data_IF_861721272841
#
_entry.id   IF_861721272841
#
_cell.length_a   1.000
_cell.length_b   1.000
_cell.length_c   1.000
_cell.angle_alpha   90.00
_cell.angle_beta   90.00
_cell.angle_gamma   90.00
#
_symmetry.space_group_name_H-M   'P 1'
#
loop_
_entity.id
_entity.type
_entity.pdbx_description
1 polymer ?
#
# COMPACT_ATOMS: atom_id res chain seq x y z
N UNK A 1 29.31 -12.53 -72.72
CA UNK A 1 28.85 -14.34 -71.96
C UNK A 1 29.07 -14.23 -70.67
N UNK A 2 28.20 -13.63 -69.75
CA UNK A 2 27.57 -14.59 -68.33
C UNK A 2 27.90 -14.36 -67.19
N UNK A 3 27.59 -13.38 -66.14
CA UNK A 3 26.43 -13.87 -65.48
C UNK A 3 26.41 -14.89 -64.26
N UNK A 4 26.64 -14.39 -63.44
CA UNK A 4 26.95 -15.00 -61.92
C UNK A 4 26.51 -14.57 -60.38
N UNK A 5 25.81 -14.93 -59.89
CA UNK A 5 25.11 -13.99 -58.42
C UNK A 5 24.95 -15.23 -57.20
N UNK A 6 24.85 -14.15 -56.57
CA UNK A 6 24.03 -15.13 -54.86
C UNK A 6 24.95 -15.12 -53.80
N UNK A 7 25.10 -14.97 -52.32
CA UNK A 7 23.74 -14.73 -51.94
C UNK A 7 24.31 -15.06 -50.23
N UNK A 8 24.13 -13.91 -48.87
CA UNK A 8 23.57 -14.22 -47.81
C UNK A 8 24.55 -14.96 -47.02
N UNK A 9 24.94 -14.75 -45.23
CA UNK A 9 23.97 -14.61 -44.21
C UNK A 9 24.42 -14.06 -43.07
N UNK A 10 24.28 -13.37 -42.31
CA UNK A 10 24.07 -13.27 -40.47
C UNK A 10 24.96 -13.54 -39.56
N UNK A 11 25.14 -13.04 -38.08
CA UNK A 11 24.73 -12.31 -37.66
C UNK A 11 25.04 -12.79 -36.02
N UNK A 12 25.23 -11.53 -34.84
CA UNK A 12 24.88 -11.36 -33.54
C UNK A 12 25.48 -12.05 -32.39
N UNK A 13 26.09 -11.62 -31.35
CA UNK A 13 25.67 -11.94 -30.03
C UNK A 13 26.66 -12.31 -29.04
N UNK A 14 26.84 -11.79 -27.87
CA UNK A 14 26.28 -11.09 -27.36
C UNK A 14 26.78 -10.50 -25.78
N UNK A 15 27.01 -9.27 -25.52
CA UNK A 15 27.65 -8.83 -24.17
C UNK A 15 27.03 -7.04 -23.71
N UNK A 16 25.94 -7.26 -22.55
CA UNK A 16 25.40 -6.37 -22.64
C UNK A 16 25.01 -6.46 -20.62
N UNK A 17 25.12 -5.36 -19.60
CA UNK A 17 25.31 -4.19 -20.17
C UNK A 17 25.58 -3.41 -19.17
N UNK A 18 26.88 -2.42 -18.81
CA UNK A 18 26.23 -1.55 -17.94
C UNK A 18 26.38 -0.08 -18.50
N UNK A 19 24.75 0.13 -17.53
CA UNK A 19 23.88 1.47 -17.77
C UNK A 19 24.97 2.88 -18.24
N UNK A 20 25.48 3.06 -19.19
CA UNK A 20 26.32 4.56 -19.11
C UNK A 20 25.13 5.60 -19.61
N UNK A 21 25.06 6.82 -18.77
CA UNK A 21 24.61 8.18 -19.15
C UNK A 21 25.11 8.72 -19.90
N UNK A 22 24.78 8.50 -21.48
CA UNK A 22 25.39 9.14 -22.68
C UNK A 22 24.94 10.81 -22.60
N UNK A 23 25.74 11.80 -22.14
CA UNK A 23 26.03 13.13 -22.29
C UNK A 23 25.94 13.67 -23.73
N UNK A 24 24.81 13.60 -24.32
CA UNK A 24 24.63 14.40 -25.57
C UNK A 24 25.26 15.49 -25.86
N UNK A 25 26.34 16.23 -26.77
CA UNK A 25 26.89 17.07 -26.58
C UNK A 25 26.43 17.92 -28.12
N UNK A 26 25.36 19.16 -28.17
CA UNK A 26 24.84 19.84 -29.14
C UNK A 26 25.66 20.76 -29.84
N UNK A 27 26.28 19.64 -31.04
CA UNK A 27 27.28 20.89 -31.85
C UNK A 27 25.99 21.07 -32.43
N UNK A 28 25.87 22.67 -33.15
CA UNK A 28 24.98 23.23 -34.16
C UNK A 28 25.78 24.06 -35.32
N UNK A 29 25.45 23.55 -36.86
CA UNK A 29 26.06 24.49 -37.61
C UNK A 29 24.88 24.95 -38.36
N UNK A 30 25.14 26.08 -38.35
CA UNK A 30 24.49 27.56 -39.27
C UNK A 30 24.36 27.44 -40.83
N UNK A 31 23.21 26.51 -41.35
CA UNK A 31 22.96 26.61 -42.67
C UNK A 31 21.26 26.94 -42.72
N UNK A 32 21.13 27.97 -44.20
CA UNK A 32 19.70 28.92 -44.41
C UNK A 32 18.63 28.17 -44.41
N UNK A 33 17.84 28.32 -43.09
CA UNK A 33 17.04 27.23 -42.02
C UNK A 33 17.05 27.91 -40.44
N UNK A 34 15.47 27.43 -40.27
CA UNK A 34 15.59 27.64 -38.87
C UNK A 34 15.58 26.45 -38.09
N UNK A 35 16.79 26.80 -37.30
CA UNK A 35 17.21 25.28 -36.35
C UNK A 35 16.41 25.87 -35.05
N UNK A 36 16.10 24.27 -34.49
CA UNK A 36 15.36 24.35 -33.29
C UNK A 36 16.05 23.15 -32.82
N UNK A 37 16.26 22.85 -31.39
CA UNK A 37 17.28 21.76 -30.58
C UNK A 37 16.41 21.60 -29.26
N UNK A 38 16.45 20.44 -29.27
CA UNK A 38 15.69 20.25 -27.25
C UNK A 38 16.45 19.72 -26.68
N UNK A 39 16.80 19.75 -24.99
CA UNK A 39 16.64 19.23 -24.31
C UNK A 39 15.79 18.64 -23.21
N UNK A 40 16.22 17.54 -22.61
CA UNK A 40 15.18 16.57 -21.53
C UNK A 40 15.98 17.07 -20.50
N UNK A 41 14.73 17.32 -19.49
CA UNK A 41 15.81 17.53 -17.96
C UNK A 41 14.85 16.37 -17.35
N UNK A 42 15.17 15.59 -16.17
CA UNK A 42 14.61 15.20 -15.19
C UNK A 42 14.94 15.16 -13.87
N UNK A 43 13.84 14.66 -12.97
CA UNK A 43 13.56 15.07 -11.32
C UNK A 43 13.17 13.94 -11.29
N UNK A 44 13.31 13.06 -10.10
CA UNK A 44 12.40 11.96 -8.90
C UNK A 44 12.36 12.83 -7.92
N UNK A 45 10.92 12.18 -7.64
CA UNK A 45 10.78 12.20 -5.98
C UNK A 45 10.17 11.30 -5.65
N UNK A 46 10.58 10.67 -4.84
CA UNK A 46 9.78 9.10 -4.47
C UNK A 46 8.40 9.79 -3.51
N UNK A 47 7.68 8.49 -3.31
CA UNK A 47 6.54 8.27 -2.74
C UNK A 47 6.86 8.40 -1.17
N UNK A 48 5.88 8.65 0.05
CA UNK A 48 6.01 8.53 1.08
C UNK A 48 4.65 8.76 2.02
N UNK A 49 4.35 7.67 2.95
CA UNK A 49 3.52 7.80 3.68
C UNK A 49 3.88 7.43 5.10
N UNK A 50 2.64 7.75 6.39
CA UNK A 50 3.00 7.15 7.28
C UNK A 50 1.17 6.48 7.78
N UNK A 51 1.43 5.22 8.31
CA UNK A 51 0.31 5.24 9.15
C UNK A 51 -0.12 5.06 10.72
N UNK A 52 -0.79 5.60 11.00
CA UNK A 52 -1.64 5.45 12.44
C UNK A 52 -2.39 4.85 12.99
N UNK A 53 -1.73 4.13 13.82
CA UNK A 53 -3.25 3.07 14.48
C UNK A 53 -3.58 3.12 15.69
N UNK A 54 -4.75 2.60 15.90
CA UNK A 54 -4.72 2.87 17.37
C UNK A 54 -4.20 2.24 18.92
N UNK A 55 -4.24 2.67 19.47
CA UNK A 55 -3.09 2.69 21.05
C UNK A 55 -3.88 1.08 21.20
N UNK A 56 -3.15 0.49 22.08
CA UNK A 56 -3.80 -0.55 22.69
C UNK A 56 -4.65 -0.39 23.92
N UNK A 57 -5.42 -1.66 23.96
CA UNK A 57 -6.62 -0.85 25.64
C UNK A 57 -6.90 -2.33 26.00
N UNK A 58 -8.13 -1.95 26.63
CA UNK A 58 -8.58 -2.88 27.69
C UNK A 58 -9.91 -2.54 27.19
N UNK A 59 -11.03 -4.00 26.91
CA UNK A 59 -12.27 -4.38 26.55
C UNK A 59 -12.78 -4.38 28.25
N UNK A 60 -13.66 -3.76 28.67
CA UNK A 60 -14.62 -4.34 28.96
C UNK A 60 -16.05 -5.20 28.94
N UNK A 61 -15.54 -5.89 30.13
CA UNK A 61 -16.65 -6.99 29.71
C UNK A 61 -17.60 -6.98 29.93
N UNK A 62 -18.46 -7.60 29.02
CA UNK A 62 -20.29 -7.09 28.83
C UNK A 62 -20.47 -5.65 27.98
N UNK A 63 -19.52 -5.31 27.64
CA UNK A 63 -19.39 -4.23 26.81
C UNK A 63 -19.46 -4.68 24.76
N UNK A 64 -20.71 -4.44 24.40
CA UNK A 64 -21.12 -5.04 23.15
C UNK A 64 -19.98 -4.15 21.70
N UNK A 65 -20.52 -2.71 22.23
CA UNK A 65 -19.52 -1.89 21.26
C UNK A 65 -18.14 -1.18 22.17
N UNK A 66 -16.76 -1.07 21.59
CA UNK A 66 -16.14 -0.63 22.30
C UNK A 66 -15.13 0.34 21.41
N UNK A 67 -15.40 1.27 21.37
CA UNK A 67 -14.50 1.96 20.83
C UNK A 67 -13.36 2.34 20.84
N UNK A 68 -12.33 1.64 19.75
CA UNK A 68 -10.84 1.70 20.14
C UNK A 68 -9.70 2.91 19.52
N UNK A 69 -10.58 4.02 18.69
CA UNK A 69 -9.59 5.01 18.53
C UNK A 69 -9.85 4.85 16.61
N UNK A 70 -8.92 5.47 16.06
CA UNK A 70 -9.10 5.34 14.71
C UNK A 70 -8.04 5.11 13.84
N UNK A 71 -7.93 4.64 12.70
CA UNK A 71 -6.89 4.51 11.62
C UNK A 71 -6.65 5.27 10.73
N UNK A 72 -5.33 6.01 10.43
CA UNK A 72 -5.36 6.86 9.09
C UNK A 72 -4.08 6.39 8.63
N UNK A 73 -4.07 7.25 7.51
CA UNK A 73 -3.15 6.89 6.48
C UNK A 73 -2.85 8.80 5.93
N UNK A 74 -1.32 8.78 6.32
CA UNK A 74 -1.03 10.57 5.70
C UNK A 74 0.20 10.54 4.93
N UNK A 75 0.49 11.31 3.93
CA UNK A 75 1.58 11.23 3.10
C UNK A 75 1.26 11.80 1.95
N UNK A 76 2.71 11.72 1.04
CA UNK A 76 2.46 11.88 -0.69
C UNK A 76 2.77 10.92 -1.71
N UNK A 77 2.21 10.55 -2.18
CA UNK A 77 2.08 9.85 -3.27
C UNK A 77 1.69 10.04 -4.36
N UNK A 78 2.41 9.26 -5.84
CA UNK A 78 2.29 9.44 -6.68
C UNK A 78 0.82 9.59 -7.33
N UNK A 79 0.48 10.44 -8.07
CA UNK A 79 -1.00 10.47 -8.69
C UNK A 79 -1.45 9.38 -9.41
N UNK A 80 -0.80 8.41 -9.88
CA UNK A 80 -1.39 6.83 -10.20
C UNK A 80 -0.97 5.57 -9.00
N UNK A 81 -1.44 6.04 -7.50
CA UNK A 81 -0.54 5.16 -6.79
C UNK A 81 -1.71 5.42 -5.95
N UNK A 82 -1.81 4.96 -4.73
CA UNK A 82 -2.58 4.23 -3.75
C UNK A 82 -2.26 3.26 -2.45
N UNK A 83 -2.62 3.80 -1.30
CA UNK A 83 -2.44 3.07 -0.15
C UNK A 83 -3.55 2.32 0.41
N UNK A 84 -3.09 0.73 0.19
CA UNK A 84 -3.82 -0.37 0.71
C UNK A 84 -3.60 -0.57 1.82
N UNK A 85 -4.65 -0.47 2.65
CA UNK A 85 -4.47 -1.40 4.39
C UNK A 85 -5.50 -2.36 4.60
N UNK A 86 -5.20 -3.45 5.09
CA UNK A 86 -5.58 -4.81 5.43
C UNK A 86 -5.52 -4.92 6.78
N UNK A 87 -6.68 -5.61 7.33
CA UNK A 87 -6.37 -5.96 8.66
C UNK A 87 -7.01 -7.54 8.91
N UNK A 88 -5.88 -8.24 9.74
CA UNK A 88 -6.00 -8.76 10.23
C UNK A 88 -6.47 -9.30 11.78
N UNK A 89 -7.01 -10.29 12.13
CA UNK A 89 -7.32 -10.42 13.68
C UNK A 89 -7.30 -11.90 13.77
N UNK A 90 -6.92 -12.14 15.44
CA UNK A 90 -7.26 -12.95 16.29
C UNK A 90 -8.24 -13.05 16.47
N UNK A 91 -8.32 -14.39 17.63
CA UNK A 91 -9.89 -14.06 18.43
C UNK A 91 -9.30 -13.97 19.63
N UNK A 92 -10.30 -13.59 20.41
CA UNK A 92 -9.78 -13.31 22.67
C UNK A 92 -9.39 -14.99 23.04
N UNK A 93 -8.50 -15.08 23.19
CA UNK A 93 -7.33 -16.20 23.93
C UNK A 93 -7.25 -15.79 25.18
N UNK A 94 -7.90 -17.02 25.68
CA UNK A 94 -7.13 -17.35 26.97
C UNK A 94 -5.85 -17.43 27.23
N UNK A 95 -5.35 -16.09 28.27
CA UNK A 95 -3.81 -16.29 28.71
C UNK A 95 -3.55 -17.78 29.35
N UNK A 96 -4.20 -18.26 29.85
CA UNK A 96 -3.80 -19.07 30.81
C UNK A 96 -4.75 -20.89 29.95
N UNK A 97 -5.77 -21.10 28.91
CA UNK A 97 -6.16 -22.25 28.36
C UNK A 97 -6.00 -21.44 26.92
N UNK A 98 -5.37 -21.76 26.00
CA UNK A 98 -5.74 -21.73 24.31
C UNK A 98 -7.12 -22.17 23.77
N UNK A 99 -7.73 -23.14 24.87
CA UNK A 99 -8.61 -23.87 24.37
C UNK A 99 -9.79 -22.86 24.40
N UNK A 100 -9.59 -21.93 25.42
CA UNK A 100 -10.92 -21.12 25.73
C UNK A 100 -10.69 -19.94 25.15
N UNK A 101 -10.99 -19.65 23.93
CA UNK A 101 -11.78 -18.56 22.95
C UNK A 101 -12.62 -18.09 22.17
N UNK A 102 -12.69 -17.00 21.94
CA UNK A 102 -14.03 -16.11 20.86
C UNK A 102 -13.88 -15.16 20.15
N UNK A 103 -14.48 -15.49 19.30
CA UNK A 103 -14.27 -14.49 18.15
C UNK A 103 -14.85 -12.61 18.66
N UNK A 104 -14.02 -11.74 17.65
CA UNK A 104 -15.10 -10.32 17.85
C UNK A 104 -15.35 -9.93 16.41
N UNK A 105 -15.84 -8.96 16.40
CA UNK A 105 -15.45 -8.10 14.57
C UNK A 105 -15.18 -7.08 15.24
N UNK A 106 -14.04 -6.54 14.28
CA UNK A 106 -13.92 -5.31 13.78
C UNK A 106 -14.67 -4.43 12.92
N UNK A 107 -15.25 -3.13 13.41
CA UNK A 107 -16.50 -2.38 12.79
C UNK A 107 -16.10 -1.00 12.31
N UNK A 108 -16.14 -0.44 11.77
CA UNK A 108 -16.26 0.49 10.92
C UNK A 108 -17.42 1.48 10.74
N UNK A 109 -18.25 2.20 11.44
CA UNK A 109 -19.67 2.40 11.65
C UNK A 109 -20.38 1.13 12.16
N UNK A 110 -21.67 0.70 10.95
CA UNK A 110 -22.47 -0.40 11.35
C UNK A 110 -21.89 -1.69 10.26
N UNK A 111 -20.37 -1.46 9.63
CA UNK A 111 -20.04 -2.65 8.86
C UNK A 111 -18.58 -3.38 9.00
N UNK A 112 -18.41 -4.44 8.68
CA UNK A 112 -17.28 -5.12 9.37
C UNK A 112 -16.48 -4.70 8.43
N UNK A 113 -15.46 -4.05 9.54
CA UNK A 113 -14.00 -3.42 8.51
C UNK A 113 -12.87 -4.44 8.77
N UNK A 114 -12.82 -4.75 6.89
CA UNK A 114 -11.39 -5.60 7.24
C UNK A 114 -10.21 -5.04 6.08
N UNK A 115 -10.54 -3.31 5.97
CA UNK A 115 -9.29 -2.56 5.42
C UNK A 115 -10.26 -1.25 4.41
N UNK A 116 -9.10 -0.65 4.41
CA UNK A 116 -9.19 0.66 3.26
C UNK A 116 -8.59 0.76 2.59
N UNK A 117 -8.56 1.74 1.11
CA UNK A 117 -7.78 2.15 0.37
C UNK A 117 -7.61 3.59 0.42
N UNK A 118 -6.59 4.37 0.25
CA UNK A 118 -6.60 5.72 0.53
C UNK A 118 -5.64 6.00 -0.89
N UNK A 119 -6.74 6.89 -2.07
CA UNK A 119 -6.10 7.24 -2.93
C UNK A 119 -5.32 8.92 -2.77
N UNK A 120 -4.26 9.07 -3.64
CA UNK A 120 -2.91 9.80 -3.88
C UNK A 120 -3.78 11.47 -3.44
N UNK A 121 -5.48 11.76 -3.56
CA UNK A 121 -6.25 12.92 -3.25
C UNK A 121 -6.54 12.87 -1.70
N UNK A 122 -7.30 12.05 -1.79
CA UNK A 122 -7.34 11.61 0.20
C UNK A 122 -5.92 11.86 0.60
N UNK A 123 -4.94 11.93 0.51
CA UNK A 123 -4.13 11.88 1.39
C UNK A 123 -3.36 13.06 1.70
N UNK A 124 -3.76 14.18 0.04
CA UNK A 124 -3.64 15.61 -0.01
C UNK A 124 -4.46 16.15 0.63
N UNK A 125 -5.36 16.05 1.24
CA UNK A 125 -6.64 16.70 1.86
C UNK A 125 -6.45 16.29 3.26
N UNK A 126 -5.19 15.66 3.65
CA UNK A 126 -4.54 15.35 5.12
C UNK A 126 -5.08 13.98 5.37
N UNK A 127 -5.47 13.08 4.65
CA UNK A 127 -5.48 11.93 5.12
C UNK A 127 -7.04 11.54 5.66
N UNK A 128 -7.69 10.85 5.25
CA UNK A 128 -9.14 10.32 5.83
C UNK A 128 -8.64 9.47 7.44
N UNK A 129 -9.48 9.70 8.46
CA UNK A 129 -9.61 9.09 9.07
C UNK A 129 -10.59 8.19 9.56
N UNK A 130 -10.53 7.07 9.96
CA UNK A 130 -11.35 5.67 9.48
C UNK A 130 -11.71 5.47 11.46
N UNK A 131 -12.91 5.73 12.22
CA UNK A 131 -12.93 5.08 14.05
C UNK A 131 -13.34 3.88 13.67
N UNK A 132 -12.18 3.17 14.35
CA UNK A 132 -12.69 1.78 14.87
C UNK A 132 -13.83 1.55 15.90
N UNK A 133 -14.47 0.49 15.88
CA UNK A 133 -14.71 -0.35 17.13
C UNK A 133 -14.86 -1.86 17.55
N UNK A 134 -14.54 -2.35 18.28
CA UNK A 134 -14.39 -4.01 18.95
C UNK A 134 -16.43 -4.05 18.79
N UNK A 135 -16.80 -5.08 18.42
CA UNK A 135 -17.82 -5.60 18.35
C UNK A 135 -17.86 -6.95 18.83
N UNK A 136 -18.50 -7.41 19.89
CA UNK A 136 -18.97 -8.55 20.49
C UNK A 136 -19.98 -8.70 21.08
N UNK A 137 -20.60 -9.45 20.42
CA UNK A 137 -22.66 -10.00 20.95
C UNK A 137 -22.60 -10.41 21.95
N UNK A 138 -23.62 -10.02 22.89
CA UNK A 138 -24.03 -9.96 24.33
C UNK A 138 -24.19 -11.54 24.48
N UNK A 139 -24.40 -12.38 23.27
CA UNK A 139 -24.62 -13.60 23.00
C UNK A 139 -23.01 -15.00 23.12
N UNK A 140 -22.35 -13.76 23.10
CA UNK A 140 -20.96 -14.12 23.24
C UNK A 140 -20.28 -14.49 24.40
N UNK A 141 -20.08 -12.90 24.99
CA UNK A 141 -20.05 -12.87 26.85
C UNK A 141 -21.08 -13.40 27.86
N UNK A 142 -22.56 -14.12 27.30
CA UNK A 142 -23.23 -15.07 28.07
C UNK A 142 -22.25 -16.27 27.88
N UNK A 143 -21.47 -16.65 27.23
CA UNK A 143 -20.89 -18.01 26.89
C UNK A 143 -19.42 -18.20 27.11
N UNK A 144 -19.07 -16.38 27.39
CA UNK A 144 -17.53 -16.67 27.86
C UNK A 144 -17.53 -16.98 29.61
N UNK A 145 -16.35 -17.62 29.56
CA UNK A 145 -15.87 -18.08 30.67
C UNK A 145 -14.94 -17.24 31.80
N UNK A 146 -14.75 -17.39 32.78
CA UNK A 146 -13.91 -16.39 33.70
C UNK A 146 -12.38 -16.80 32.92
N UNK A 147 -11.75 -15.42 32.51
CA UNK A 147 -10.13 -16.01 32.12
C UNK A 147 -9.67 -14.56 31.81
N UNK A 148 -8.40 -14.52 31.35
CA UNK A 148 -7.51 -12.94 31.05
C UNK A 148 -7.63 -13.18 29.63
N UNK A 149 -8.18 -12.58 28.66
CA UNK A 149 -8.08 -12.69 27.18
C UNK A 149 -7.20 -11.70 26.73
N UNK A 150 -6.71 -11.88 25.57
CA UNK A 150 -5.93 -11.30 24.67
C UNK A 150 -6.27 -11.46 23.26
N UNK A 151 -6.25 -10.51 22.49
CA UNK A 151 -6.34 -10.61 21.12
C UNK A 151 -5.55 -9.81 20.30
N UNK A 152 -5.02 -9.72 19.03
CA UNK A 152 -4.56 -8.64 18.27
C UNK A 152 -5.11 -8.24 16.71
N UNK A 153 -5.22 -7.08 16.75
CA UNK A 153 -5.40 -6.55 15.40
C UNK A 153 -3.99 -6.04 14.70
N UNK A 154 -3.82 -6.53 13.86
CA UNK A 154 -2.82 -6.74 12.30
C UNK A 154 -3.27 -5.65 11.47
N UNK A 155 -2.51 -4.12 11.74
CA UNK A 155 -2.71 -3.49 10.07
C UNK A 155 -1.25 -3.90 9.29
N UNK A 156 -1.50 -4.35 7.95
CA UNK A 156 -0.82 -4.04 7.18
C UNK A 156 -1.24 -3.48 5.95
N UNK A 157 -0.48 -2.38 5.70
CA UNK A 157 0.24 -0.74 4.37
C UNK A 157 1.04 -1.41 3.35
N UNK A 158 0.01 -1.24 2.55
CA UNK A 158 1.15 -1.38 0.87
C UNK A 158 1.03 -0.37 0.26
N UNK A 159 1.70 0.44 -0.66
CA UNK A 159 1.51 1.24 -1.90
C UNK A 159 1.73 0.55 -3.12
N UNK A 160 0.67 0.71 -3.40
CA UNK A 160 0.39 0.03 -5.31
C UNK A 160 0.05 1.25 -6.24
N UNK A 161 0.19 0.65 -7.75
CA UNK A 161 0.29 1.77 -8.55
C UNK A 161 -1.42 1.39 -8.95
N UNK A 162 -2.42 2.16 -9.33
CA UNK A 162 -3.85 2.52 -10.24
C UNK A 162 -3.92 1.88 -11.35
N UNK A 163 -4.72 0.84 -10.91
CA UNK A 163 -5.06 0.08 -12.28
C UNK A 163 -5.63 1.41 -13.81
#
# INVERSE_FOLDING_TARGET
>A
METGKKRKKRAVGAGLAAAVLAMSVCTAYAADGSQSQSMQLTIQKDASYTMSIPKSQNIVFGTVDTEIGSLSVTGEIGTKQEVRVSVDTTEFTDTADAGNHFPFALWQGSGVFTGKTWSSKELEDGGTSVPLTVHIPSEIWGKTSPGTYRAVITFAAELADTQ
#
